data_IF_564978341581
#
_entry.id   IF_564978341581
#
_cell.length_a   1.000
_cell.length_b   1.000
_cell.length_c   1.000
_cell.angle_alpha   90.00
_cell.angle_beta   90.00
_cell.angle_gamma   90.00
#
_symmetry.space_group_name_H-M   'P 1'
#
loop_
_entity.id
_entity.type
_entity.pdbx_description
1 polymer ?
#
# COMPACT_ATOMS: atom_id res chain seq x y z
N UNK A 1 -26.18 -21.65 25.26
CA UNK A 1 -24.94 -21.06 25.47
C UNK A 1 -24.52 -22.00 24.82
N UNK A 2 -24.30 -21.92 23.37
CA UNK A 2 -23.42 -22.59 22.61
C UNK A 2 -21.79 -21.89 22.27
N UNK A 3 -20.57 -22.53 22.77
CA UNK A 3 -19.45 -21.60 22.34
C UNK A 3 -19.17 -22.23 20.71
N UNK A 4 -19.34 -21.72 20.40
CA UNK A 4 -18.99 -21.89 18.65
C UNK A 4 -17.17 -21.44 18.62
N UNK A 5 -16.83 -22.58 18.97
CA UNK A 5 -15.61 -22.78 18.49
C UNK A 5 -15.50 -22.69 16.90
N UNK A 6 -15.11 -21.40 16.30
CA UNK A 6 -15.17 -21.59 14.97
C UNK A 6 -13.25 -21.48 14.77
N UNK A 7 -13.19 -22.68 14.83
CA UNK A 7 -11.34 -23.08 14.22
C UNK A 7 -11.92 -22.22 12.99
N UNK A 8 -11.04 -21.15 12.72
CA UNK A 8 -10.81 -20.34 11.13
C UNK A 8 -9.86 -21.59 10.43
N UNK A 9 -10.50 -21.91 9.65
CA UNK A 9 -10.06 -22.74 8.27
C UNK A 9 -9.30 -21.83 8.43
N UNK A 10 -8.05 -22.54 8.04
CA UNK A 10 -6.65 -21.59 6.97
C UNK A 10 -6.86 -21.80 6.15
N UNK A 11 -7.05 -20.94 5.10
CA UNK A 11 -7.16 -20.77 3.73
C UNK A 11 -5.47 -20.76 3.28
N UNK A 12 -5.51 -22.10 2.95
CA UNK A 12 -4.15 -22.59 2.41
C UNK A 12 -4.09 -21.73 1.48
N UNK A 13 -4.61 -21.50 0.29
CA UNK A 13 -4.52 -20.62 -0.63
C UNK A 13 -4.11 -19.36 -0.14
N UNK A 14 -4.31 -18.81 0.47
CA UNK A 14 -4.89 -17.56 0.74
C UNK A 14 -3.60 -17.42 1.57
N UNK A 15 -2.79 -18.06 2.54
CA UNK A 15 -1.87 -17.85 3.34
C UNK A 15 -0.70 -18.04 2.16
N UNK A 16 -0.64 -18.78 1.42
CA UNK A 16 0.61 -19.21 0.13
C UNK A 16 0.02 -17.79 -0.65
N UNK A 17 -0.78 -17.34 -1.14
CA UNK A 17 -0.87 -16.03 -1.54
C UNK A 17 -0.31 -14.86 -1.29
N UNK A 18 -0.49 -14.81 0.04
CA UNK A 18 0.60 -13.83 1.13
C UNK A 18 1.89 -13.63 0.81
N UNK A 19 2.31 -15.07 1.44
CA UNK A 19 3.85 -14.92 1.41
C UNK A 19 3.89 -15.06 -0.31
N UNK A 20 3.42 -15.55 -0.87
CA UNK A 20 4.54 -15.41 -2.27
C UNK A 20 4.60 -14.08 -2.96
N UNK A 21 3.31 -12.98 -2.83
CA UNK A 21 3.36 -12.10 -2.73
C UNK A 21 4.67 -10.97 -2.51
N UNK A 22 4.17 -11.54 -0.46
CA UNK A 22 5.26 -10.93 0.38
C UNK A 22 6.89 -10.89 -0.49
N UNK A 23 7.45 -11.95 -0.73
CA UNK A 23 8.88 -12.86 -0.89
C UNK A 23 9.05 -11.99 -2.23
N UNK A 24 8.40 -12.25 -3.18
CA UNK A 24 8.33 -11.94 -4.56
C UNK A 24 8.67 -10.07 -4.12
N UNK A 25 7.83 -8.99 -3.84
CA UNK A 25 8.31 -8.11 -3.09
C UNK A 25 9.67 -7.71 -2.38
N UNK A 26 9.68 -8.86 -1.35
CA UNK A 26 11.04 -9.07 -0.55
C UNK A 26 12.06 -8.39 -1.45
N UNK A 27 12.36 -9.67 -2.49
CA UNK A 27 13.15 -9.98 -3.51
C UNK A 27 13.41 -9.09 -4.17
N UNK A 28 12.37 -8.56 -5.42
CA UNK A 28 12.45 -6.96 -5.80
C UNK A 28 12.94 -6.16 -5.04
N UNK A 29 13.09 -5.80 -3.79
CA UNK A 29 13.47 -4.74 -2.84
C UNK A 29 14.56 -4.85 -2.52
N UNK A 30 15.62 -6.20 -2.26
CA UNK A 30 16.36 -6.78 -2.21
C UNK A 30 17.52 -6.09 -3.16
N UNK A 31 17.18 -6.88 -4.40
CA UNK A 31 17.37 -6.43 -5.92
C UNK A 31 17.53 -4.97 -6.09
N UNK A 32 16.63 -3.82 -5.89
CA UNK A 32 16.30 -2.43 -5.95
C UNK A 32 17.63 -2.00 -5.02
N UNK A 33 18.15 -2.34 -3.55
CA UNK A 33 18.24 -1.87 -3.00
C UNK A 33 19.78 -1.86 -3.20
N UNK A 34 20.22 -3.27 -3.53
CA UNK A 34 21.73 -3.78 -4.65
C UNK A 34 22.16 -2.36 -5.34
N UNK A 35 21.14 -2.45 -6.61
CA UNK A 35 21.32 -2.53 -7.76
C UNK A 35 21.14 -0.75 -8.61
N UNK A 36 20.11 0.06 -7.93
CA UNK A 36 20.04 0.93 -7.95
C UNK A 36 20.53 2.01 -6.50
N UNK A 37 20.31 1.38 -5.01
CA UNK A 37 19.92 2.44 -4.29
C UNK A 37 21.69 2.93 -4.01
N UNK A 38 22.14 1.16 -3.46
CA UNK A 38 23.41 1.38 -3.25
C UNK A 38 24.76 2.16 -4.53
N UNK A 39 24.08 1.68 -5.79
CA UNK A 39 24.67 2.56 -6.48
C UNK A 39 24.89 3.79 -7.05
N UNK A 40 23.89 4.38 -6.61
CA UNK A 40 23.24 6.18 -6.70
C UNK A 40 24.06 6.48 -5.14
N UNK A 41 24.14 5.80 -4.15
CA UNK A 41 24.49 6.36 -2.56
C UNK A 41 23.20 7.06 -2.24
N UNK A 42 21.67 6.61 -2.38
CA UNK A 42 20.97 7.08 -1.91
C UNK A 42 20.53 6.78 -0.89
N UNK A 43 19.54 7.47 -0.48
CA UNK A 43 18.76 7.25 0.99
C UNK A 43 17.19 6.94 0.73
N UNK A 44 16.55 6.11 0.42
CA UNK A 44 15.22 5.50 0.66
C UNK A 44 14.99 5.87 1.79
N UNK A 45 13.79 5.90 2.08
CA UNK A 45 12.75 6.82 3.29
C UNK A 45 12.31 5.82 4.05
N UNK A 46 11.85 5.67 5.37
CA UNK A 46 11.88 5.09 6.04
C UNK A 46 13.02 3.73 6.94
N UNK A 47 12.55 3.09 7.67
CA UNK A 47 13.79 2.56 8.36
C UNK A 47 15.07 1.84 7.27
N UNK A 48 14.87 1.85 6.09
CA UNK A 48 15.89 0.87 5.14
C UNK A 48 16.50 2.15 4.88
N UNK A 49 16.34 3.54 4.65
CA UNK A 49 16.66 4.46 4.51
C UNK A 49 18.01 4.93 5.85
N UNK A 50 17.20 4.91 7.10
CA UNK A 50 18.15 4.82 8.44
C UNK A 50 18.96 3.87 8.17
N UNK A 51 19.04 3.07 8.13
CA UNK A 51 20.03 1.71 7.90
C UNK A 51 20.87 1.45 6.95
N UNK A 52 20.59 2.09 5.99
CA UNK A 52 21.66 2.30 5.33
C UNK A 52 22.50 3.57 5.54
N UNK A 53 21.59 4.76 6.01
CA UNK A 53 22.50 6.01 6.73
C UNK A 53 23.62 5.65 7.57
N UNK A 54 22.79 4.68 8.72
CA UNK A 54 23.75 4.09 9.46
C UNK A 54 25.15 3.49 8.88
N UNK A 55 24.60 2.36 8.13
CA UNK A 55 25.75 1.64 7.29
C UNK A 55 26.58 2.24 6.84
N UNK A 56 26.43 3.74 6.41
CA UNK A 56 27.35 4.96 5.25
C UNK A 56 28.18 5.20 6.73
N UNK A 57 27.14 6.07 7.53
CA UNK A 57 27.95 6.39 8.57
C UNK A 57 29.34 5.92 9.17
N UNK A 58 28.82 4.45 9.48
CA UNK A 58 30.11 3.44 9.87
C UNK A 58 31.29 3.14 8.90
N UNK A 59 31.00 3.19 7.81
CA UNK A 59 31.68 2.81 6.98
C UNK A 59 33.15 4.04 6.57
N UNK A 60 32.09 5.23 6.47
CA UNK A 60 32.97 6.59 6.20
C UNK A 60 33.57 6.99 7.72
N UNK A 61 33.17 7.24 8.62
CA UNK A 61 33.43 7.31 9.73
C UNK A 61 34.54 6.15 10.50
N UNK A 62 34.28 4.92 10.44
CA UNK A 62 35.00 4.32 11.44
C UNK A 62 35.56 3.42 10.48
N UNK A 63 35.14 2.98 9.32
CA UNK A 63 36.14 2.14 8.37
C UNK A 63 35.43 0.62 8.27
N UNK A 64 34.47 0.70 8.87
CA UNK A 64 34.32 -0.59 9.64
C UNK A 64 32.42 -0.99 8.90
N UNK A 65 32.59 -2.13 7.79
CA UNK A 65 31.41 -2.16 6.95
C UNK A 65 30.66 -3.36 7.82
N UNK A 66 28.88 -2.85 7.94
CA UNK A 66 28.27 -3.19 8.50
C UNK A 66 27.51 -4.24 7.50
N UNK A 67 26.87 -5.31 7.85
CA UNK A 67 25.66 -5.93 7.58
C UNK A 67 24.53 -5.18 7.78
N UNK A 68 23.52 -5.47 6.16
CA UNK A 68 22.18 -4.60 6.80
C UNK A 68 21.19 -5.51 7.26
N UNK A 69 21.19 -6.51 7.34
CA UNK A 69 20.07 -7.28 8.38
C UNK A 69 20.25 -7.00 9.92
N UNK A 70 21.28 -6.83 10.48
CA UNK A 70 21.09 -6.65 11.76
C UNK A 70 20.32 -5.16 12.26
N UNK A 71 20.83 -4.35 11.31
CA UNK A 71 20.45 -2.73 11.48
C UNK A 71 18.72 -2.76 11.56
N UNK A 72 18.74 -3.68 10.32
CA UNK A 72 17.34 -3.50 9.57
C UNK A 72 16.38 -4.29 10.97
N UNK A 73 16.60 -4.97 11.18
CA UNK A 73 15.98 -6.14 12.43
C UNK A 73 15.90 -5.34 13.61
N UNK A 74 17.35 -5.00 14.15
CA UNK A 74 16.99 -4.04 15.25
C UNK A 74 15.83 -2.44 15.48
N UNK A 75 15.94 -1.82 13.86
CA UNK A 75 14.88 -0.93 13.72
C UNK A 75 13.48 -1.17 13.72
N UNK A 76 13.36 -2.39 13.25
CA UNK A 76 12.03 -2.45 12.88
C UNK A 76 11.55 -3.17 14.06
N UNK A 77 11.94 -3.91 15.31
CA UNK A 77 11.55 -4.82 16.43
C UNK A 77 10.89 -3.99 17.05
N UNK A 78 10.82 -2.71 17.02
CA UNK A 78 9.87 -1.69 18.15
C UNK A 78 8.83 -1.39 17.21
N UNK A 79 8.51 -0.99 15.77
CA UNK A 79 6.88 -0.99 15.39
C UNK A 79 6.48 -2.57 15.20
N UNK A 80 7.28 -3.44 14.87
CA UNK A 80 7.04 -4.54 14.85
C UNK A 80 5.99 -5.11 16.05
N UNK A 81 6.73 -4.86 17.60
CA UNK A 81 6.10 -5.13 18.70
C UNK A 81 4.70 -4.26 19.10
N UNK A 82 4.77 -3.20 18.50
CA UNK A 82 3.55 -2.10 18.66
C UNK A 82 2.27 -2.68 17.46
N UNK A 83 2.92 -3.44 15.98
CA UNK A 83 1.83 -3.60 15.51
C UNK A 83 1.34 -4.77 15.10
N UNK A 84 1.41 -5.68 16.51
CA UNK A 84 1.41 -6.75 16.98
C UNK A 84 -0.22 -6.40 17.79
N UNK A 85 -0.28 -5.30 18.77
CA UNK A 85 -1.31 -5.12 19.17
C UNK A 85 -1.98 -4.12 18.66
N UNK A 86 -1.66 -3.75 17.76
CA UNK A 86 -2.24 -2.24 17.48
C UNK A 86 -3.08 -2.81 15.75
N UNK A 87 -2.57 -3.22 15.10
CA UNK A 87 -3.29 -4.07 13.96
C UNK A 87 -3.67 -5.25 13.89
N UNK A 88 -2.73 -5.89 14.40
CA UNK A 88 -3.32 -7.83 14.55
C UNK A 88 -1.85 -8.52 14.28
N UNK A 89 -1.87 -10.13 14.86
CA UNK A 89 -1.13 -10.54 15.44
C UNK A 89 -0.82 -11.34 14.05
N UNK A 90 -1.73 -11.65 12.71
CA UNK A 90 -1.31 -12.47 11.67
C UNK A 90 -0.35 -11.48 10.63
N UNK A 91 -1.13 -10.35 10.56
CA UNK A 91 -0.23 -9.38 9.70
C UNK A 91 0.79 -9.01 10.04
N UNK A 92 1.32 -8.99 11.71
CA UNK A 92 2.93 -8.68 11.74
C UNK A 92 3.43 -10.20 12.01
N UNK A 93 3.07 -11.18 12.39
CA UNK A 93 3.79 -11.74 12.06
C UNK A 93 4.02 -12.14 10.42
N UNK A 94 3.74 -12.34 9.60
CA UNK A 94 3.64 -12.31 8.30
C UNK A 94 4.64 -11.08 7.90
N UNK A 95 4.29 -10.16 7.97
CA UNK A 95 5.24 -8.80 7.47
C UNK A 95 6.57 -9.49 8.71
N UNK A 96 6.72 -9.30 9.69
CA UNK A 96 8.28 -10.06 10.13
C UNK A 96 8.75 -10.63 9.40
N UNK A 97 8.26 -12.20 8.56
CA UNK A 97 8.76 -12.72 8.01
C UNK A 97 9.41 -12.27 6.71
N UNK A 98 8.71 -10.96 6.32
CA UNK A 98 8.74 -9.62 4.86
C UNK A 98 10.42 -9.54 5.25
N UNK A 99 10.20 -8.88 6.40
CA UNK A 99 10.88 -8.15 7.45
C UNK A 99 12.59 -8.82 7.04
N UNK A 100 12.83 -9.93 7.60
CA UNK A 100 13.72 -11.07 7.47
C UNK A 100 14.23 -11.48 6.58
N UNK A 101 13.27 -11.82 5.56
CA UNK A 101 13.68 -12.16 3.80
C UNK A 101 14.44 -10.73 3.09
N UNK A 102 13.41 -9.91 3.27
CA UNK A 102 13.60 -8.65 2.86
C UNK A 102 15.34 -8.00 2.95
N UNK A 103 15.80 -8.39 4.49
CA UNK A 103 16.90 -8.50 5.17
C UNK A 103 18.71 -9.04 4.87
N UNK A 104 17.88 -10.60 5.16
CA UNK A 104 18.50 -11.73 4.26
C UNK A 104 18.93 -11.79 2.79
N UNK A 105 18.23 -11.42 2.10
CA UNK A 105 18.23 -11.36 0.69
C UNK A 105 18.97 -10.19 -0.08
N UNK A 106 18.78 -9.30 1.08
CA UNK A 106 19.35 -7.81 0.53
C UNK A 106 21.15 -8.44 1.19
N UNK A 107 21.69 -8.83 1.70
CA UNK A 107 22.85 -9.15 1.83
C UNK A 107 23.53 -9.87 1.20
N UNK A 108 22.43 -10.79 0.66
CA UNK A 108 23.07 -12.26 -0.51
C UNK A 108 22.98 -11.43 -1.68
N UNK A 109 22.17 -11.49 -1.63
CA UNK A 109 21.54 -10.37 -2.81
C UNK A 109 22.80 -9.93 -4.07
N UNK A 110 24.22 -10.39 -5.07
CA UNK A 110 25.21 -9.33 -5.31
C UNK A 110 24.63 -7.71 -6.29
N UNK A 111 25.49 -7.21 -5.86
CA UNK A 111 25.30 -5.27 -6.58
C UNK A 111 25.25 -5.67 -7.89
N UNK A 112 24.19 -5.49 -8.82
CA UNK A 112 24.55 -5.62 -10.29
C UNK A 112 23.86 -4.21 -10.89
N UNK A 113 24.71 -3.03 -10.94
CA UNK A 113 24.49 -2.01 -11.32
C UNK A 113 23.94 -1.83 -12.75
N UNK A 114 22.59 -1.48 -12.79
CA UNK A 114 22.16 -1.04 -14.29
C UNK A 114 22.64 -0.14 -14.91
N UNK A 115 22.68 1.00 -13.95
CA UNK A 115 23.10 2.42 -14.51
C UNK A 115 23.69 3.05 -13.60
N UNK A 116 24.80 4.15 -14.27
CA UNK A 116 25.58 5.13 -13.32
C UNK A 116 24.54 6.82 -13.00
N UNK A 117 23.90 6.62 -14.02
CA UNK A 117 22.57 7.94 -13.87
C UNK A 117 22.51 8.35 -12.67
N UNK A 118 22.55 8.84 -11.78
CA UNK A 118 21.88 9.23 -10.79
C UNK A 118 20.17 9.70 -10.56
N UNK A 119 20.08 10.30 -11.80
CA UNK A 119 18.98 10.69 -11.96
C UNK A 119 17.80 9.45 -12.50
N UNK A 120 18.08 8.52 -13.17
CA UNK A 120 17.63 7.41 -13.54
C UNK A 120 17.84 6.42 -12.70
N UNK A 121 18.30 6.54 -11.38
CA UNK A 121 18.50 5.48 -10.66
C UNK A 121 17.40 6.35 -9.64
N UNK A 122 17.33 7.31 -9.22
CA UNK A 122 16.37 7.90 -8.64
C UNK A 122 14.96 7.67 -8.97
N UNK A 123 14.68 8.03 -10.35
CA UNK A 123 13.58 7.75 -10.78
C UNK A 123 13.06 5.83 -10.91
N UNK A 124 14.09 5.01 -11.50
CA UNK A 124 13.27 3.99 -12.37
C UNK A 124 14.05 3.42 -10.89
N UNK A 125 14.22 3.35 -9.90
CA UNK A 125 15.07 2.61 -8.52
C UNK A 125 13.49 3.12 -7.65
N UNK A 126 13.29 4.37 -7.78
CA UNK A 126 12.13 4.97 -6.81
C UNK A 126 10.49 3.66 -7.35
N UNK A 127 10.48 4.02 -8.52
CA UNK A 127 9.45 3.07 -9.07
C UNK A 127 9.22 1.58 -8.58
N UNK A 128 10.59 1.24 -9.09
CA UNK A 128 10.85 0.12 -8.78
C UNK A 128 10.39 -0.60 -6.79
N UNK A 129 11.14 0.32 -6.14
CA UNK A 129 10.62 0.81 -4.78
C UNK A 129 9.32 0.43 -4.17
N UNK A 130 8.76 1.47 -5.06
CA UNK A 130 6.84 1.25 -4.23
C UNK A 130 6.55 0.24 -5.15
N UNK A 131 6.65 -0.21 -6.19
CA UNK A 131 5.74 -1.36 -6.65
C UNK A 131 6.41 -2.64 -6.03
N UNK A 132 7.43 -2.90 -5.15
CA UNK A 132 7.90 -4.03 -4.16
C UNK A 132 6.78 -3.80 -2.91
N UNK A 133 6.72 -2.63 -2.46
CA UNK A 133 6.13 -1.66 -1.17
C UNK A 133 4.74 -2.64 -1.44
N UNK A 134 4.32 -1.99 -2.71
CA UNK A 134 2.81 -2.06 -3.06
C UNK A 134 2.16 -3.87 -2.83
N UNK A 135 3.22 -4.65 -3.63
CA UNK A 135 2.92 -6.24 -3.54
C UNK A 135 3.07 -6.37 -2.49
N UNK A 136 3.60 -6.23 -1.62
CA UNK A 136 3.71 -6.67 -0.10
C UNK A 136 2.43 -6.25 0.58
N UNK A 137 1.79 -4.82 0.46
CA UNK A 137 0.60 -4.15 0.57
C UNK A 137 -0.49 -5.19 0.13
N UNK A 138 -0.35 -4.92 -1.30
CA UNK A 138 -1.64 -6.14 -1.41
C UNK A 138 -1.39 -7.49 -1.51
N UNK A 139 -0.55 -8.30 -0.57
CA UNK A 139 -0.40 -9.64 -0.54
C UNK A 139 -0.75 -9.60 1.66
N UNK A 140 -1.18 -8.22 2.32
CA UNK A 140 -1.32 -8.30 3.55
C UNK A 140 -0.54 -8.66 4.02
N UNK A 141 0.70 -7.39 3.45
CA UNK A 141 1.88 -7.76 4.65
C UNK A 141 2.78 -6.03 4.31
N UNK A 142 3.90 -5.73 4.57
CA UNK A 142 4.41 -4.20 4.35
C UNK A 142 6.01 -4.99 4.52
N UNK A 143 6.80 -3.98 4.12
CA UNK A 143 8.24 -3.97 4.32
C UNK A 143 8.95 -3.72 5.25
N UNK A 144 7.71 -3.41 6.28
CA UNK A 144 8.20 -2.89 7.84
C UNK A 144 8.53 -1.45 7.86
N UNK A 145 8.77 -0.85 8.97
CA UNK A 145 9.64 0.54 9.38
C UNK A 145 8.03 1.60 9.42
N UNK A 146 8.34 2.38 8.30
CA UNK A 146 7.08 3.48 8.49
C UNK A 146 6.11 3.04 8.08
N UNK A 147 5.92 2.06 6.95
CA UNK A 147 4.86 1.58 6.35
C UNK A 147 3.98 0.72 7.75
N UNK A 148 4.55 0.32 8.60
CA UNK A 148 3.71 -0.38 9.87
C UNK A 148 2.66 1.30 9.97
N UNK A 149 3.33 1.91 10.29
CA UNK A 149 2.81 3.74 10.60
C UNK A 149 1.17 4.14 9.61
N UNK A 150 1.52 3.70 8.04
CA UNK A 150 0.84 3.91 7.28
C UNK A 150 -0.72 2.85 7.18
N UNK A 151 -0.08 1.65 7.28
CA UNK A 151 -1.29 0.77 7.35
C UNK A 151 -2.18 0.60 8.52
N UNK A 152 -1.62 1.30 10.23
CA UNK A 152 -2.17 1.54 10.53
C UNK A 152 -2.94 2.57 10.66
N UNK A 153 -2.64 3.78 10.45
CA UNK A 153 -3.68 4.77 9.82
C UNK A 153 -4.58 4.92 8.91
N UNK A 154 -4.37 3.90 7.78
CA UNK A 154 -4.96 3.56 7.18
C UNK A 154 -6.24 2.50 7.71
N UNK A 155 -5.65 1.78 7.84
CA UNK A 155 -6.71 0.46 8.45
C UNK A 155 -7.52 0.85 9.66
N UNK A 156 -6.78 1.88 10.77
CA UNK A 156 -7.74 2.18 12.25
C UNK A 156 -8.08 3.46 11.67
N UNK A 157 -7.96 4.00 11.16
CA UNK A 157 -8.29 5.70 11.22
C UNK A 157 -8.94 5.98 9.25
N UNK A 158 -8.93 5.14 8.69
CA UNK A 158 -8.92 5.20 7.10
C UNK A 158 -8.63 6.48 6.79
N UNK A 159 -7.40 6.64 7.27
CA UNK A 159 -6.31 7.84 6.96
C UNK A 159 -5.56 7.15 5.51
N UNK A 160 -5.39 7.89 4.34
CA UNK A 160 -3.96 7.58 3.99
C UNK A 160 -3.11 8.97 4.65
N UNK A 161 -1.86 8.17 4.92
CA UNK A 161 -0.92 9.05 5.44
C UNK A 161 0.69 9.20 4.97
N UNK A 162 0.47 8.63 3.54
CA UNK A 162 1.97 7.90 2.51
C UNK A 162 2.66 9.82 2.01
N UNK A 163 1.58 10.53 2.37
CA UNK A 163 2.45 12.24 1.94
C UNK A 163 3.27 12.65 3.55
N UNK A 164 2.05 12.21 4.52
CA UNK A 164 2.97 12.54 5.47
C UNK A 164 4.49 11.82 5.86
N UNK A 165 4.44 10.25 5.63
CA UNK A 165 5.51 9.77 5.76
C UNK A 165 6.66 9.98 5.01
N UNK A 166 6.14 10.95 3.76
CA UNK A 166 7.33 11.51 3.02
C UNK A 166 7.86 12.89 3.19
N UNK A 167 7.17 13.53 4.54
CA UNK A 167 7.66 14.56 4.46
C UNK A 167 8.26 14.46 5.92
N UNK A 168 7.98 13.18 6.68
CA UNK A 168 9.09 12.46 8.08
C UNK A 168 10.11 12.66 7.49
N UNK A 169 10.24 11.22 6.26
CA UNK A 169 11.39 11.32 6.01
C UNK A 169 12.40 11.97 5.01
N UNK A 170 11.37 13.18 4.99
CA UNK A 170 12.33 14.46 4.54
C UNK A 170 13.42 14.78 5.53
N UNK A 171 13.24 14.63 6.72
CA UNK A 171 13.97 15.26 8.18
C UNK A 171 15.49 14.11 7.93
N UNK A 172 15.26 12.99 7.42
CA UNK A 172 16.29 11.88 7.29
C UNK A 172 17.14 12.40 6.30
N UNK A 173 16.32 12.59 5.36
CA UNK A 173 17.36 13.42 4.04
C UNK A 173 18.42 14.19 4.28
N UNK A 174 17.52 15.53 4.76
CA UNK A 174 17.83 16.31 5.58
C UNK A 174 19.50 16.19 5.63
N UNK A 175 19.30 15.14 6.70
CA UNK A 175 20.27 14.55 7.83
C UNK A 175 21.22 14.29 6.84
N UNK A 176 21.30 13.74 6.08
CA UNK A 176 21.53 12.97 4.85
C UNK A 176 22.29 13.72 4.35
N UNK A 177 22.03 15.03 3.43
CA UNK A 177 22.21 15.90 2.89
C UNK A 177 23.69 16.66 3.55
N UNK A 178 23.70 17.30 5.13
CA UNK A 178 24.34 17.44 5.95
C UNK A 178 25.45 16.58 5.98
N UNK A 179 25.32 15.51 5.98
CA UNK A 179 26.15 14.55 6.20
C UNK A 179 27.59 14.10 4.88
N UNK A 180 26.63 14.04 4.25
CA UNK A 180 27.18 13.10 2.33
C UNK A 180 26.57 13.89 1.36
N UNK A 181 26.31 15.36 1.65
CA UNK A 181 26.17 16.15 0.60
C UNK A 181 25.02 16.11 -0.15
N UNK A 182 24.85 17.50 -0.42
CA UNK A 182 23.14 17.91 -1.24
C UNK A 182 22.45 16.94 -2.27
N UNK A 183 23.67 16.61 -2.80
CA UNK A 183 22.94 15.91 -4.04
C UNK A 183 22.47 14.57 -3.88
N UNK A 184 23.29 13.85 -3.32
CA UNK A 184 22.31 12.72 -2.66
C UNK A 184 21.07 12.56 -2.14
N UNK A 185 21.18 13.86 -1.17
CA UNK A 185 19.71 13.86 -0.52
C UNK A 185 18.92 14.69 -1.52
N UNK A 186 19.06 15.46 -2.55
CA UNK A 186 17.75 15.89 -3.55
C UNK A 186 17.27 14.28 -4.33
N UNK A 187 18.44 13.74 -4.75
CA UNK A 187 17.57 12.45 -5.54
C UNK A 187 17.28 11.68 -4.79
N UNK A 188 17.38 11.29 -3.78
CA UNK A 188 16.83 10.84 -2.56
C UNK A 188 15.60 10.93 -2.40
N UNK A 189 14.83 12.57 -2.60
CA UNK A 189 13.65 13.02 -2.27
C UNK A 189 12.57 12.57 -3.60
N UNK A 190 13.56 12.53 -4.95
CA UNK A 190 13.08 11.98 -6.12
C UNK A 190 12.95 10.65 -6.07
N UNK A 191 13.98 9.74 -5.59
CA UNK A 191 13.22 8.66 -5.04
C UNK A 191 12.41 8.20 -4.56
N UNK A 192 12.45 8.71 -3.35
CA UNK A 192 11.13 8.64 -2.41
C UNK A 192 9.77 9.27 -3.14
N UNK A 193 9.37 10.29 -3.62
CA UNK A 193 8.66 11.09 -4.33
C UNK A 193 8.01 9.53 -5.33
N UNK A 194 8.41 9.39 -6.13
CA UNK A 194 8.81 8.49 -7.29
C UNK A 194 7.65 7.40 -6.38
N UNK A 195 8.69 7.00 -5.40
CA UNK A 195 7.87 5.52 -4.95
C UNK A 195 6.86 5.83 -4.26
N UNK A 196 6.72 6.57 -3.82
CA UNK A 196 5.17 7.22 -3.07
C UNK A 196 4.04 7.30 -4.09
N UNK A 197 4.45 7.83 -5.13
CA UNK A 197 3.51 8.09 -6.18
C UNK A 197 3.28 6.55 -6.65
N UNK A 198 3.71 5.44 -7.28
CA UNK A 198 4.23 4.38 -7.34
C UNK A 198 2.84 3.57 -6.58
N UNK A 199 3.03 3.63 -5.00
CA UNK A 199 2.24 3.25 -3.86
C UNK A 199 0.77 3.50 -4.22
N UNK A 200 0.75 4.89 -4.31
CA UNK A 200 -0.67 5.43 -4.62
C UNK A 200 -1.63 5.23 -5.82
N UNK A 201 -0.80 4.73 -7.00
CA UNK A 201 -1.15 3.96 -8.51
C UNK A 201 -1.62 2.71 -8.07
N UNK A 202 -0.50 1.99 -7.35
CA UNK A 202 -1.00 0.29 -7.25
C UNK A 202 -1.62 0.08 -5.77
N UNK A 203 -1.27 0.40 -5.14
CA UNK A 203 -2.13 0.54 -3.73
C UNK A 203 -3.24 1.02 -3.60
N UNK A 204 -4.87 0.92 -4.36
CA UNK A 204 -5.11 1.27 -4.29
C UNK A 204 -6.73 1.14 -3.36
N UNK A 205 -6.41 -0.55 -2.67
CA UNK A 205 -6.78 -1.21 -1.87
C UNK A 205 -8.54 -0.40 -1.18
N UNK A 206 -8.28 0.97 -0.46
CA UNK A 206 -8.48 1.65 0.50
C UNK A 206 -9.20 3.29 0.18
N UNK A 207 -8.89 2.87 -1.38
CA UNK A 207 -10.02 4.14 -2.01
C UNK A 207 -11.24 4.08 -2.37
N UNK A 208 -12.09 4.94 -1.87
CA UNK A 208 -13.59 5.22 -1.82
C UNK A 208 -13.82 5.63 -3.52
N UNK A 209 -14.89 4.88 -3.81
CA UNK A 209 -15.90 5.40 -5.16
C UNK A 209 -17.04 5.65 -4.64
N UNK A 210 -17.73 6.30 -5.44
CA UNK A 210 -19.07 6.72 -5.13
C UNK A 210 -19.49 6.52 -6.51
N UNK A 211 -20.80 5.50 -6.65
CA UNK A 211 -21.37 5.52 -7.87
C UNK A 211 -22.72 6.02 -7.95
N UNK A 212 -22.85 7.02 -9.09
CA UNK A 212 -24.00 7.58 -9.12
C UNK A 212 -24.86 6.27 -10.21
N UNK A 213 -25.82 5.98 -10.20
CA UNK A 213 -26.61 4.49 -10.76
C UNK A 213 -27.49 5.48 -11.49
N UNK A 214 -28.09 5.92 -12.53
CA UNK A 214 -29.41 6.01 -13.30
C UNK A 214 -30.06 4.82 -14.02
N UNK A 215 -31.29 4.17 -13.51
CA UNK A 215 -31.80 3.09 -13.65
C UNK A 215 -33.42 3.21 -13.67
N UNK A 216 -34.26 2.40 -14.59
CA UNK A 216 -35.56 2.18 -14.76
C UNK A 216 -35.72 0.72 -13.19
N UNK A 217 -35.12 0.10 -12.76
CA UNK A 217 -34.70 -1.06 -12.10
C UNK A 217 -34.36 -0.90 -10.96
N UNK A 218 -34.68 0.15 -10.05
CA UNK A 218 -33.75 0.38 -8.78
C UNK A 218 -33.68 -0.55 -7.78
N UNK A 219 -35.00 -1.34 -7.71
CA UNK A 219 -34.71 -2.71 -6.82
C UNK A 219 -33.71 -3.59 -6.73
N UNK A 220 -33.70 -3.63 -7.99
CA UNK A 220 -33.43 -4.90 -8.43
C UNK A 220 -31.36 -4.71 -8.51
N UNK A 221 -31.39 -3.99 -8.98
CA UNK A 221 -30.06 -2.91 -8.67
C UNK A 221 -29.65 -2.78 -7.29
N UNK A 222 -30.24 -2.65 -6.32
CA UNK A 222 -29.89 -2.42 -5.16
C UNK A 222 -29.99 -3.99 -4.43
N UNK A 223 -30.64 -4.98 -5.21
CA UNK A 223 -30.44 -6.35 -4.20
C UNK A 223 -29.19 -6.59 -5.11
N UNK A 224 -28.49 -6.43 -6.10
CA UNK A 224 -27.56 -6.79 -6.39
C UNK A 224 -26.13 -6.34 -5.66
N UNK A 225 -26.30 -5.08 -5.41
CA UNK A 225 -25.39 -4.43 -4.87
C UNK A 225 -25.31 -4.95 -3.63
N UNK A 226 -26.34 -5.24 -2.75
CA UNK A 226 -26.63 -5.52 -1.10
C UNK A 226 -25.75 -7.10 -1.32
N UNK A 227 -26.32 -7.96 -2.30
CA UNK A 227 -25.76 -9.43 -1.95
C UNK A 227 -24.30 -8.73 -2.51
N UNK A 228 -24.23 -8.25 -3.25
CA UNK A 228 -22.63 -8.46 -3.64
C UNK A 228 -21.69 -7.94 -2.75
N UNK A 229 -21.64 -6.64 -1.64
CA UNK A 229 -21.17 -5.94 -1.38
C UNK A 229 -21.40 -5.57 0.16
N UNK A 230 -22.56 -6.38 0.53
CA UNK A 230 -23.42 -5.64 1.64
C UNK A 230 -23.51 -4.09 2.18
N UNK A 231 -23.47 -3.15 0.99
CA UNK A 231 -23.78 -1.75 1.45
C UNK A 231 -25.03 -1.36 0.96
N UNK A 232 -25.37 -0.51 1.83
CA UNK A 232 -26.62 0.31 1.02
C UNK A 232 -26.64 2.01 0.30
N UNK A 233 -27.44 1.99 -0.64
CA UNK A 233 -27.70 2.65 -1.49
C UNK A 233 -28.96 3.82 -1.20
N UNK A 234 -29.11 4.87 -1.55
CA UNK A 234 -29.65 6.12 -1.82
C UNK A 234 -30.29 6.32 -2.93
N UNK A 235 -31.56 6.02 -2.61
CA UNK A 235 -32.11 6.58 -3.88
C UNK A 235 -32.78 7.70 -3.98
N UNK A 236 -33.01 8.57 -5.04
CA UNK A 236 -32.76 9.90 -5.64
C UNK A 236 -34.18 10.00 -6.78
N UNK A 237 -35.26 10.34 -6.47
CA UNK A 237 -35.93 10.19 -7.83
C UNK A 237 -35.24 11.39 -8.48
N UNK A 238 -35.75 11.09 -9.91
CA UNK A 238 -34.85 11.92 -11.02
C UNK A 238 -35.98 11.86 -12.38
N UNK A 239 -36.18 12.72 -13.13
CA UNK A 239 -36.60 13.03 -14.08
C UNK A 239 -35.59 12.92 -15.70
N UNK A 240 -35.95 12.62 -16.47
CA UNK A 240 -34.72 12.15 -17.45
C UNK A 240 -35.76 13.37 -18.75
N UNK A 241 -34.42 14.60 -18.56
CA UNK A 241 -34.55 15.95 -19.01
C UNK A 241 -35.10 15.68 -20.88
N UNK A 242 -34.62 14.48 -21.41
CA UNK A 242 -34.66 14.63 -22.66
C UNK A 242 -36.44 13.80 -22.87
N UNK A 243 -36.29 12.52 -22.37
CA UNK A 243 -37.47 11.91 -22.51
C UNK A 243 -39.17 11.96 -21.69
N UNK A 244 -38.61 13.09 -20.68
CA UNK A 244 -39.73 13.43 -20.06
C UNK A 244 -40.24 12.01 -18.88
N UNK A 245 -39.55 11.07 -18.44
CA UNK A 245 -39.95 10.14 -17.92
C UNK A 245 -39.31 10.03 -16.80
N UNK A 246 -39.84 9.24 -15.62
CA UNK A 246 -39.66 9.08 -14.69
C UNK A 246 -38.36 8.51 -14.09
N UNK A 247 -36.97 8.69 -13.17
CA UNK A 247 -36.09 7.88 -13.85
C UNK A 247 -35.86 7.77 -12.22
N UNK A 248 -35.00 7.17 -11.64
CA UNK A 248 -34.21 6.60 -10.14
C UNK A 248 -32.95 6.84 -10.33
N UNK A 249 -32.20 7.37 -9.23
CA UNK A 249 -30.46 8.09 -9.14
C UNK A 249 -30.16 6.74 -7.77
N UNK A 250 -29.44 5.97 -7.78
CA UNK A 250 -29.08 5.17 -6.78
C UNK A 250 -27.64 5.81 -6.42
N UNK A 251 -27.33 6.40 -5.35
CA UNK A 251 -25.95 7.14 -4.63
C UNK A 251 -25.59 5.51 -3.80
N UNK A 252 -24.31 5.21 -4.29
CA UNK A 252 -24.11 4.45 -3.34
C UNK A 252 -22.27 4.63 -3.50
N UNK A 253 -21.33 4.34 -2.24
CA UNK A 253 -20.21 4.21 -1.74
C UNK A 253 -19.74 3.32 -1.61
N UNK A 254 -18.73 2.67 -2.18
CA UNK A 254 -17.46 1.43 -2.30
C UNK A 254 -16.45 1.26 -2.36
N UNK A 255 -15.56 0.21 -2.23
CA UNK A 255 -14.41 0.43 -2.12
C UNK A 255 -13.77 0.19 -3.71
N UNK A 256 -12.86 0.50 -3.94
CA UNK A 256 -12.12 0.38 -4.95
C UNK A 256 -12.45 -0.82 -5.66
N UNK A 257 -11.68 -1.84 -5.47
CA UNK A 257 -11.98 -2.98 -5.26
C UNK A 257 -13.44 -3.58 -5.84
N UNK A 258 -14.49 -3.73 -4.90
CA UNK A 258 -15.58 -3.63 -5.07
C UNK A 258 -16.56 -3.38 -6.17
N UNK A 259 -16.12 -1.92 -6.24
CA UNK A 259 -16.54 -0.91 -7.57
C UNK A 259 -16.92 -1.53 -9.05
N UNK A 260 -15.38 -2.18 -9.13
CA UNK A 260 -15.41 -3.13 -10.34
C UNK A 260 -16.23 -4.62 -10.44
N UNK A 261 -16.55 -4.80 -9.30
CA UNK A 261 -17.26 -6.07 -9.24
C UNK A 261 -18.68 -5.77 -9.07
N UNK A 262 -19.10 -4.80 -8.67
CA UNK A 262 -20.31 -4.01 -8.59
C UNK A 262 -21.20 -3.49 -9.89
N UNK A 263 -20.07 -2.69 -10.47
CA UNK A 263 -20.79 -2.18 -12.07
C UNK A 263 -20.88 -3.24 -12.88
N UNK A 264 -20.30 -4.71 -13.17
CA UNK A 264 -20.59 -5.68 -13.53
C UNK A 264 -21.82 -6.01 -13.44
N UNK A 265 -22.03 -6.55 -12.07
CA UNK A 265 -23.04 -7.19 -11.92
C UNK A 265 -24.74 -6.05 -12.16
N UNK A 266 -24.23 -4.71 -11.62
CA UNK A 266 -25.69 -3.82 -12.12
C UNK A 266 -25.69 -3.90 -13.83
N UNK A 267 -24.61 -4.02 -14.75
CA UNK A 267 -25.11 -3.90 -16.28
C UNK A 267 -25.20 -5.24 -16.94
N UNK A 268 -24.91 -6.54 -15.55
CA UNK A 268 -25.86 -7.83 -16.65
C UNK A 268 -27.13 -7.83 -15.86
N UNK A 269 -27.64 -6.56 -14.86
CA UNK A 269 -29.27 -7.03 -14.07
C UNK A 269 -29.69 -5.70 -15.36
N UNK A 270 -29.09 -4.20 -15.39
CA UNK A 270 -30.06 -3.40 -16.31
C UNK A 270 -28.72 -2.81 -17.19
N UNK A 271 -28.78 -3.53 -18.51
CA UNK A 271 -27.89 -2.97 -19.70
C UNK A 271 -27.75 -1.35 -19.83
N UNK A 272 -28.54 -0.98 -19.55
CA UNK A 272 -29.33 0.26 -19.56
C UNK A 272 -29.15 1.17 -18.64
N UNK A 273 -28.55 0.50 -17.41
CA UNK A 273 -28.24 1.28 -16.22
C UNK A 273 -27.16 2.84 -17.04
N UNK A 274 -26.87 4.05 -16.70
CA UNK A 274 -25.93 4.02 -16.53
C UNK A 274 -25.10 4.55 -15.75
N UNK A 275 -24.33 4.43 -15.13
CA UNK A 275 -23.03 4.12 -14.36
C UNK A 275 -22.28 5.54 -14.15
N UNK A 276 -22.17 6.32 -13.44
CA UNK A 276 -20.77 7.47 -13.45
C UNK A 276 -20.10 7.19 -11.68
N UNK A 277 -18.64 6.69 -11.79
CA UNK A 277 -17.71 5.90 -11.01
C UNK A 277 -17.00 7.58 -10.92
N UNK A 278 -17.22 7.91 -9.80
CA UNK A 278 -16.30 8.83 -9.20
C UNK A 278 -15.22 8.58 -7.95
N UNK A 279 -14.27 9.08 -8.07
CA UNK A 279 -13.28 8.58 -7.08
C UNK A 279 -13.63 9.96 -5.53
N UNK A 280 -13.78 9.54 -4.30
CA UNK A 280 -14.57 9.81 -3.29
C UNK A 280 -13.02 10.06 -2.53
N UNK A 281 -13.25 11.35 -2.52
CA UNK A 281 -12.12 12.02 -1.74
C UNK A 281 -11.66 12.21 0.13
N UNK A 282 -13.31 11.87 0.61
CA UNK A 282 -13.33 12.34 1.86
C UNK A 282 -14.63 12.14 2.09
N UNK A 283 -15.12 11.31 3.28
CA UNK A 283 -16.32 10.81 3.62
C UNK A 283 -16.41 10.70 5.01
N UNK A 284 -17.36 11.28 5.54
CA UNK A 284 -17.91 11.34 7.18
C UNK A 284 -19.01 11.06 7.40
N UNK A 285 -18.28 9.66 7.91
CA UNK A 285 -19.91 8.82 8.61
C UNK A 285 -19.30 7.25 8.96
N UNK A 286 -20.52 6.42 8.59
CA UNK A 286 -19.87 4.73 9.19
C UNK A 286 -20.25 4.05 7.98
N UNK A 287 -19.37 3.72 7.33
CA UNK A 287 -19.05 2.65 6.21
C UNK A 287 -18.24 1.25 6.71
N UNK A 288 -19.19 0.50 6.55
CA UNK A 288 -19.08 -0.82 6.75
C UNK A 288 -17.70 -1.94 5.85
N UNK A 289 -16.62 -1.77 5.54
CA UNK A 289 -15.80 -2.47 4.50
C UNK A 289 -15.48 -3.62 4.92
N UNK A 290 -16.06 -4.92 4.30
CA UNK A 290 -15.76 -5.99 4.48
C UNK A 290 -14.50 -6.90 4.00
N UNK A 291 -13.87 -6.89 4.85
CA UNK A 291 -12.55 -7.17 5.35
C UNK A 291 -12.24 -8.46 4.33
N UNK A 292 -11.25 -8.37 3.46
CA UNK A 292 -10.95 -9.41 2.67
C UNK A 292 -9.54 -9.88 3.17
N UNK A 293 -9.39 -9.88 4.79
CA UNK A 293 -8.09 -10.16 5.24
C UNK A 293 -7.92 -12.31 5.86
#
# INVERSE_FOLDING_TARGET
MKKHSTLERLDLGREIRILALGLIGSLIMAINIKSFVHTGGLYPGGFNGVTLLIQTSFQRFLGISLPFSPISLALNAIPAIFSFRAIGKRFTLNTALIIVATSVFTDIVPAMPITQDILLISVFGGLINGAAISLCLIGGTSTGGTDFIAVYFLEKKNRDVWNFILMGNATVLVLAGLLFGWDKALYSIIFQFTSTQMIHLLYQEHNKITLFIVTELPYEIYQEIMVTVHHSATEISATGMYSQEPKTMLYCIVSSTEAKIVTRKILEADPKALINVTKTETFKGRFHQTRHY
#
